data_IF_702985375624
#
_entry.id   IF_702985375624
#
_cell.length_a   1.000
_cell.length_b   1.000
_cell.length_c   1.000
_cell.angle_alpha   90.00
_cell.angle_beta   90.00
_cell.angle_gamma   90.00
#
_symmetry.space_group_name_H-M   'P 1'
#
loop_
_entity.id
_entity.type
_entity.pdbx_description
1 polymer ?
#
# COMPACT_ATOMS: atom_id res chain seq x y z
N UNK A 1 80.36 24.09 -1.40
CA UNK A 1 80.78 22.64 -1.91
C UNK A 1 79.34 21.67 -1.41
N UNK A 2 78.12 21.89 -2.01
CA UNK A 2 77.57 20.76 -3.59
C UNK A 2 77.20 19.66 -2.72
N UNK A 3 75.69 19.48 -2.75
CA UNK A 3 74.30 18.86 -2.34
C UNK A 3 72.98 18.91 -2.27
N UNK A 4 72.12 18.96 -3.10
CA UNK A 4 70.44 19.32 -2.88
C UNK A 4 70.88 17.80 -4.39
N UNK A 5 69.78 17.21 -4.56
CA UNK A 5 68.64 17.20 -3.31
C UNK A 5 67.96 15.81 -2.94
N UNK A 6 67.10 15.60 -2.72
CA UNK A 6 65.63 14.28 -2.83
C UNK A 6 64.45 14.16 -2.01
N UNK A 7 63.13 15.17 -2.33
CA UNK A 7 62.44 15.10 -2.16
C UNK A 7 61.51 13.70 -1.35
N UNK A 8 60.99 13.89 -0.60
CA UNK A 8 60.44 12.57 -0.03
C UNK A 8 58.67 12.85 -0.69
N UNK A 9 58.25 12.50 -1.59
CA UNK A 9 56.87 12.56 -2.26
C UNK A 9 56.85 11.16 -1.70
N UNK A 10 55.69 10.90 -0.53
CA UNK A 10 55.42 9.93 0.50
C UNK A 10 54.14 9.16 -1.28
N UNK A 11 54.82 8.31 -1.95
CA UNK A 11 53.78 7.77 -2.63
C UNK A 11 53.02 6.51 -1.99
N UNK A 12 51.54 7.67 -1.78
CA UNK A 12 50.32 6.33 -1.55
C UNK A 12 50.91 5.15 -2.89
N UNK A 13 51.17 4.54 -2.93
CA UNK A 13 51.05 3.23 -3.58
C UNK A 13 49.77 2.79 -3.12
N UNK A 14 48.66 3.19 -3.53
CA UNK A 14 47.17 2.49 -3.59
C UNK A 14 47.46 0.88 -3.87
N UNK A 15 47.45 0.01 -2.61
CA UNK A 15 47.94 -1.21 -2.74
C UNK A 15 46.70 -1.78 -3.81
N UNK A 16 46.72 -2.31 -4.87
CA UNK A 16 45.73 -2.41 -6.05
C UNK A 16 45.08 -3.85 -5.30
N UNK A 17 44.64 -4.40 -4.13
CA UNK A 17 44.97 -5.65 -3.60
C UNK A 17 43.95 -5.43 -2.50
N UNK A 18 42.91 -4.45 -2.90
CA UNK A 18 41.75 -4.43 -1.36
C UNK A 18 39.90 -4.75 -2.41
N UNK A 19 40.24 -6.17 -3.30
CA UNK A 19 39.20 -6.65 -2.50
C UNK A 19 37.90 -6.24 -3.35
N UNK A 20 38.24 -6.55 -4.88
CA UNK A 20 36.98 -6.52 -5.60
C UNK A 20 35.98 -7.92 -5.51
N UNK A 21 36.70 -8.56 -4.35
CA UNK A 21 35.78 -9.53 -3.84
C UNK A 21 34.87 -9.40 -2.71
N UNK A 22 35.51 -8.11 -1.88
CA UNK A 22 34.46 -7.96 -0.92
C UNK A 22 33.59 -6.72 -0.96
N UNK A 23 34.10 -6.12 -2.10
CA UNK A 23 32.66 -5.29 -2.95
C UNK A 23 31.96 -5.66 -3.95
N UNK A 24 32.03 -7.58 -4.60
CA UNK A 24 31.25 -7.71 -4.87
C UNK A 24 30.44 -8.82 -3.92
N UNK A 25 30.98 -8.67 -2.88
CA UNK A 25 30.22 -9.41 -1.94
C UNK A 25 28.76 -8.72 -0.98
N UNK A 26 29.94 -6.99 -0.98
CA UNK A 26 28.65 -6.57 -0.25
C UNK A 26 27.55 -6.24 -1.28
N UNK A 27 27.88 -5.80 -2.35
CA UNK A 27 26.45 -5.98 -3.14
C UNK A 27 25.74 -7.27 -3.49
N UNK A 28 26.26 -8.90 -3.43
CA UNK A 28 25.72 -9.62 -3.02
C UNK A 28 25.17 -10.25 -2.21
N UNK A 29 24.73 -9.82 -0.88
CA UNK A 29 24.47 -9.83 0.50
C UNK A 29 23.05 -9.48 0.13
N UNK A 30 22.21 -8.36 -0.59
CA UNK A 30 21.18 -7.69 -0.11
C UNK A 30 19.94 -7.81 -1.01
N UNK A 31 20.42 -8.54 -2.21
CA UNK A 31 19.63 -8.89 -3.27
C UNK A 31 19.19 -9.90 -3.75
N UNK A 32 19.65 -11.08 -2.73
CA UNK A 32 19.13 -12.50 -2.90
C UNK A 32 17.47 -12.71 -1.68
N UNK A 33 17.52 -11.93 -1.08
CA UNK A 33 16.39 -11.69 -0.30
C UNK A 33 15.16 -11.28 -0.76
N UNK A 34 14.80 -10.78 -2.12
CA UNK A 34 14.10 -10.54 -2.85
C UNK A 34 13.07 -11.92 -3.66
N UNK A 35 11.78 -12.26 -2.97
CA UNK A 35 11.35 -13.30 -3.86
C UNK A 35 11.02 -12.72 -5.03
N UNK A 36 11.37 -13.04 -6.27
CA UNK A 36 11.04 -12.08 -7.37
C UNK A 36 10.36 -13.74 -8.04
N UNK A 37 8.75 -12.89 -8.87
CA UNK A 37 7.90 -13.62 -9.82
C UNK A 37 8.81 -14.31 -10.78
N UNK A 38 8.62 -15.13 -10.89
CA UNK A 38 8.86 -16.61 -11.89
C UNK A 38 9.20 -15.69 -13.37
N UNK A 39 10.22 -16.07 -14.03
CA UNK A 39 10.46 -15.23 -15.55
C UNK A 39 9.24 -15.65 -16.48
N UNK A 40 8.96 -16.57 -16.10
CA UNK A 40 7.97 -16.86 -16.86
C UNK A 40 6.19 -16.31 -16.43
N UNK A 41 6.08 -15.63 -15.69
CA UNK A 41 4.89 -15.00 -14.82
C UNK A 41 5.34 -13.53 -15.26
N UNK A 42 6.34 -13.00 -15.23
CA UNK A 42 7.16 -11.84 -15.41
C UNK A 42 6.10 -11.83 -16.82
N UNK A 43 6.98 -12.09 -17.92
CA UNK A 43 6.92 -11.81 -19.44
C UNK A 43 5.00 -12.75 -19.68
N UNK A 44 4.28 -13.30 -19.15
CA UNK A 44 3.24 -13.53 -19.25
C UNK A 44 1.97 -12.00 -18.24
N UNK A 45 2.17 -11.80 -17.80
CA UNK A 45 2.11 -10.45 -17.18
C UNK A 45 1.99 -8.84 -16.88
N UNK A 46 3.34 -8.55 -17.09
CA UNK A 46 4.12 -8.03 -17.60
C UNK A 46 3.60 -6.98 -18.97
N UNK A 47 3.40 -5.50 -19.04
CA UNK A 47 2.77 -4.98 -20.59
C UNK A 47 4.05 -4.88 -21.24
N UNK A 48 3.98 -5.42 -22.68
CA UNK A 48 5.10 -4.99 -23.35
C UNK A 48 6.10 -3.82 -23.35
N UNK A 49 5.48 -2.61 -22.60
CA UNK A 49 6.58 -1.93 -22.63
C UNK A 49 7.42 -1.90 -21.54
N UNK A 50 7.01 -2.85 -20.82
CA UNK A 50 7.91 -3.09 -19.50
C UNK A 50 8.89 -4.16 -20.06
N UNK A 51 8.01 -5.18 -20.01
CA UNK A 51 8.62 -6.64 -20.88
C UNK A 51 10.02 -6.53 -21.39
N UNK A 52 9.59 -5.70 -22.82
CA UNK A 52 10.79 -5.34 -24.16
C UNK A 52 11.67 -6.78 -23.91
N UNK A 53 10.58 -7.48 -24.20
CA UNK A 53 11.39 -9.10 -24.63
C UNK A 53 12.44 -8.68 -25.76
N UNK A 54 12.60 -7.92 -26.51
CA UNK A 54 13.61 -8.01 -27.70
C UNK A 54 15.12 -7.49 -27.11
N UNK A 55 14.99 -7.07 -25.70
CA UNK A 55 16.28 -6.57 -25.07
C UNK A 55 16.45 -7.01 -24.07
N UNK A 56 15.54 -7.59 -23.02
CA UNK A 56 15.62 -8.55 -22.07
C UNK A 56 15.89 -9.90 -21.98
N UNK A 57 15.55 -10.03 -23.53
CA UNK A 57 16.15 -11.64 -23.79
C UNK A 57 17.54 -11.80 -23.81
N UNK A 58 18.50 -10.61 -24.28
CA UNK A 58 19.78 -10.65 -24.41
C UNK A 58 20.68 -10.30 -23.83
N UNK A 59 20.22 -9.44 -22.66
CA UNK A 59 20.80 -9.00 -22.20
C UNK A 59 20.41 -9.58 -20.08
N UNK A 60 21.15 -10.41 -19.95
CA UNK A 60 20.51 -10.82 -18.15
C UNK A 60 20.59 -9.66 -17.20
N UNK A 61 21.27 -8.45 -17.08
CA UNK A 61 21.02 -7.42 -16.65
C UNK A 61 19.86 -7.00 -16.93
N UNK A 62 19.20 -6.42 -18.19
CA UNK A 62 18.14 -5.49 -18.28
C UNK A 62 16.99 -6.88 -17.91
N UNK A 63 17.34 -7.76 -18.49
CA UNK A 63 15.90 -8.61 -17.58
C UNK A 63 16.18 -8.44 -15.99
N UNK A 64 16.99 -8.30 -15.17
CA UNK A 64 16.92 -8.15 -13.70
C UNK A 64 16.55 -6.49 -13.52
N UNK A 65 16.38 -5.84 -13.76
CA UNK A 65 15.86 -4.55 -14.05
C UNK A 65 14.46 -4.38 -14.21
N UNK A 66 14.11 -4.91 -15.16
CA UNK A 66 12.68 -4.83 -16.24
C UNK A 66 11.77 -5.90 -15.22
N UNK A 67 12.42 -6.64 -14.88
CA UNK A 67 11.81 -7.30 -13.64
C UNK A 67 11.48 -6.56 -12.05
N UNK A 68 12.29 -6.17 -11.67
CA UNK A 68 12.53 -4.79 -10.72
C UNK A 68 11.32 -3.61 -11.08
N UNK A 69 11.64 -3.36 -11.84
CA UNK A 69 10.30 -2.57 -12.57
C UNK A 69 8.83 -2.76 -11.89
N UNK A 70 8.70 -4.07 -12.67
CA UNK A 70 7.28 -4.36 -12.73
C UNK A 70 7.00 -4.85 -11.14
N UNK A 71 7.58 -5.51 -10.40
CA UNK A 71 7.32 -5.69 -9.35
C UNK A 71 7.11 -4.28 -8.38
N UNK A 72 7.72 -3.53 -8.65
CA UNK A 72 7.63 -2.25 -7.75
C UNK A 72 6.29 -1.36 -8.27
N UNK A 73 5.75 -1.24 -9.78
CA UNK A 73 4.50 -1.13 -10.15
C UNK A 73 3.50 -1.66 -9.55
N UNK A 74 3.67 -3.21 -9.66
CA UNK A 74 2.54 -3.98 -8.92
C UNK A 74 2.33 -3.68 -7.16
N UNK A 75 3.47 -3.56 -6.86
CA UNK A 75 3.45 -2.99 -5.40
C UNK A 75 2.82 -1.58 -5.29
N UNK A 76 3.04 -0.53 -6.23
CA UNK A 76 2.61 0.59 -6.17
C UNK A 76 0.88 0.41 -6.23
N UNK A 77 0.08 -0.80 -7.70
CA UNK A 77 -0.83 -0.57 -7.54
C UNK A 77 -1.80 -1.26 -6.74
N UNK A 78 -1.08 -1.98 -6.07
CA UNK A 78 -1.29 -2.59 -4.66
C UNK A 78 -1.83 -1.68 -3.81
N UNK A 79 -0.60 -1.22 -3.12
CA UNK A 79 -0.91 0.15 -2.09
C UNK A 79 -1.79 0.95 -2.45
N UNK A 80 -1.65 1.26 -3.73
CA UNK A 80 -2.79 2.68 -3.87
C UNK A 80 -4.51 1.65 -3.67
N UNK A 81 -4.78 0.72 -4.30
CA UNK A 81 -5.61 -0.13 -3.78
C UNK A 81 -6.13 -0.33 -2.62
N UNK A 82 -5.13 -0.69 -2.20
CA UNK A 82 -5.35 -0.68 -0.34
C UNK A 82 -5.75 0.60 0.15
N UNK A 83 -5.53 1.58 0.14
CA UNK A 83 -5.66 2.95 0.30
C UNK A 83 -6.58 3.54 -0.01
N UNK A 84 -7.39 3.22 -1.02
CA UNK A 84 -8.44 3.34 -2.38
C UNK A 84 -9.49 2.69 -1.21
N UNK A 85 -8.93 1.37 -1.05
CA UNK A 85 -10.21 0.13 0.49
C UNK A 85 -10.37 0.75 1.49
N UNK A 86 -9.37 1.30 2.10
CA UNK A 86 -9.46 1.88 3.68
C UNK A 86 -10.44 2.95 3.62
N UNK A 87 -10.04 3.51 2.42
CA UNK A 87 -10.61 4.73 2.41
C UNK A 87 -11.87 4.79 2.41
N UNK A 88 -12.53 4.15 1.44
CA UNK A 88 -14.00 3.72 1.11
C UNK A 88 -14.62 2.94 2.63
N UNK A 89 -13.73 2.04 3.30
CA UNK A 89 -14.01 1.34 4.44
C UNK A 89 -14.72 2.31 5.44
N UNK A 90 -13.56 3.41 5.61
CA UNK A 90 -14.44 4.45 6.53
C UNK A 90 -15.05 5.81 6.06
N UNK A 91 -15.35 5.91 4.72
CA UNK A 91 -16.62 6.38 4.41
C UNK A 91 -18.03 5.49 4.61
N UNK A 92 -18.19 4.50 4.33
CA UNK A 92 -19.18 3.60 4.94
C UNK A 92 -18.99 3.39 6.03
N UNK A 93 -18.38 3.60 7.12
CA UNK A 93 -18.15 3.45 8.34
C UNK A 93 -18.93 4.78 9.04
N UNK A 94 -18.60 6.04 8.48
CA UNK A 94 -19.21 7.23 8.87
C UNK A 94 -20.52 7.38 8.30
N UNK A 95 -21.10 6.83 7.61
CA UNK A 95 -22.31 6.67 6.69
C UNK A 95 -23.05 5.92 7.82
N UNK A 96 -22.78 4.76 8.43
CA UNK A 96 -23.11 4.01 9.19
C UNK A 96 -23.62 4.13 10.56
N UNK A 97 -22.55 5.56 10.69
CA UNK A 97 -23.11 5.85 12.70
C UNK A 97 -23.63 6.81 11.85
N UNK A 98 -23.97 8.05 10.91
CA UNK A 98 -25.11 8.55 10.90
C UNK A 98 -26.25 8.53 10.64
N UNK A 99 -26.37 7.40 9.70
CA UNK A 99 -27.98 6.47 9.86
C UNK A 99 -28.13 5.96 11.26
N UNK A 100 -27.60 5.66 12.14
CA UNK A 100 -27.80 4.89 13.14
C UNK A 100 -28.33 5.80 14.25
N UNK A 101 -27.49 7.39 14.15
CA UNK A 101 -27.85 8.88 14.77
C UNK A 101 -29.36 9.02 14.63
N UNK A 102 -29.49 9.24 13.37
CA UNK A 102 -30.86 9.55 12.80
C UNK A 102 -32.08 7.77 13.04
N UNK A 103 -31.43 7.31 12.68
CA UNK A 103 -32.55 6.07 13.97
C UNK A 103 -32.55 6.65 15.21
N UNK A 104 -31.67 6.89 15.87
CA UNK A 104 -32.18 6.84 17.54
C UNK A 104 -32.46 7.97 17.84
N UNK A 105 -32.28 9.34 16.86
CA UNK A 105 -33.55 10.56 16.54
C UNK A 105 -34.81 10.05 16.31
N UNK A 106 -35.19 9.46 15.66
CA UNK A 106 -36.61 9.00 15.26
C UNK A 106 -37.20 8.22 16.35
N UNK A 107 -36.63 7.79 16.98
CA UNK A 107 -37.49 7.05 18.16
C UNK A 107 -38.26 8.25 19.53
N UNK A 108 -37.66 9.17 19.87
CA UNK A 108 -38.04 10.29 20.65
C UNK A 108 -39.31 11.13 19.82
N UNK A 109 -38.92 11.41 18.11
CA UNK A 109 -39.78 11.75 17.47
C UNK A 109 -41.35 10.77 17.12
N UNK A 110 -41.04 9.52 17.34
CA UNK A 110 -42.16 8.51 17.52
C UNK A 110 -42.92 8.85 18.50
N UNK A 111 -42.34 8.30 19.63
CA UNK A 111 -42.92 8.45 21.04
C UNK A 111 -43.29 9.85 21.30
N UNK A 112 -42.87 10.80 20.59
CA UNK A 112 -43.59 11.96 21.12
C UNK A 112 -44.88 12.34 20.38
N UNK A 113 -44.88 12.07 18.52
CA UNK A 113 -46.11 11.29 18.06
C UNK A 113 -47.24 10.73 18.51
N UNK A 114 -46.75 9.58 19.15
CA UNK A 114 -47.70 8.31 20.35
C UNK A 114 -48.64 9.29 21.03
N UNK A 115 -47.34 9.90 21.93
CA UNK A 115 -48.46 10.49 23.10
C UNK A 115 -48.95 11.60 22.69
N UNK A 116 -49.07 12.35 21.84
CA UNK A 116 -49.83 14.08 21.14
C UNK A 116 -51.39 12.93 20.47
N UNK A 117 -51.14 11.81 20.14
CA UNK A 117 -52.21 11.14 19.67
C UNK A 117 -53.24 10.33 20.56
N UNK A 118 -53.04 10.40 21.84
CA UNK A 118 -53.27 9.61 22.88
C UNK A 118 -54.58 10.29 23.07
N UNK A 119 -54.94 11.29 23.25
CA UNK A 119 -56.44 12.47 23.87
C UNK A 119 -57.08 12.16 22.46
N UNK A 120 -56.49 12.37 20.95
CA UNK A 120 -57.56 11.95 20.21
C UNK A 120 -58.00 10.10 20.35
N UNK A 121 -57.34 9.84 20.30
CA UNK A 121 -57.59 7.93 20.49
C UNK A 121 -58.77 7.49 20.94
N UNK A 122 -58.61 8.45 22.53
CA UNK A 122 -59.18 8.21 23.64
C UNK A 122 -60.50 8.53 23.28
N UNK A 123 -60.89 9.79 22.62
CA UNK A 123 -61.96 10.14 22.38
C UNK A 123 -62.57 9.50 21.40
N UNK A 124 -62.00 9.01 20.40
CA UNK A 124 -62.83 8.01 19.27
C UNK A 124 -62.76 6.62 19.89
N UNK A 125 -62.44 6.23 21.10
CA UNK A 125 -62.74 4.94 21.42
C UNK A 125 -61.53 3.94 20.34
N UNK A 126 -60.62 4.19 20.26
CA UNK A 126 -59.64 4.09 19.50
C UNK A 126 -58.62 3.06 19.90
N UNK A 127 -58.71 1.91 20.67
CA UNK A 127 -57.23 1.51 21.50
C UNK A 127 -55.87 0.92 20.77
N UNK A 128 -55.36 1.75 21.14
CA UNK A 128 -53.63 1.26 20.48
C UNK A 128 -52.99 -0.01 21.68
N UNK A 129 -52.91 -1.32 20.89
CA UNK A 129 -52.46 -2.44 21.72
C UNK A 129 -51.00 -2.21 21.20
N UNK A 130 -50.69 -2.37 22.77
CA UNK A 130 -49.05 -2.37 23.69
C UNK A 130 -48.42 -3.29 23.23
N UNK A 131 -48.34 -3.81 21.85
CA UNK A 131 -46.83 -4.53 21.57
C UNK A 131 -45.31 -3.39 21.70
N UNK A 132 -44.66 -3.99 22.27
CA UNK A 132 -43.22 -3.13 22.76
C UNK A 132 -43.55 -2.40 24.23
N UNK A 133 -43.59 -3.46 25.63
CA UNK A 133 -42.78 -3.62 26.04
C UNK A 133 -41.70 -4.99 26.83
N UNK A 134 -40.89 -5.05 26.00
CA UNK A 134 -39.46 -5.62 25.89
C UNK A 134 -38.18 -4.96 25.32
#
# INVERSE_FOLDING_TARGET
>A
MQGVPKTCVHTLTADSSVDVSFFSARLRSKHEEIDLVSVEEFYQEAPPDISKAEITMGDPHQQTLARLHWELEQRKRLAEKYRESLSNKEKILKEIEVKKEYLRSLQPLLNSIMQASLPVQEYLSMPFHQAHKQ
#
